data_IF_598430434730
#
_entry.id   IF_598430434730
#
_cell.length_a   1.000
_cell.length_b   1.000
_cell.length_c   1.000
_cell.angle_alpha   90.00
_cell.angle_beta   90.00
_cell.angle_gamma   90.00
#
_symmetry.space_group_name_H-M   'P 1'
#
loop_
_entity.id
_entity.type
_entity.pdbx_description
1 polymer ?
#
# COMPACT_ATOMS: atom_id res chain seq x y z
N UNK A 1 0.52 5.96 3.10
CA UNK A 1 0.81 4.82 1.78
C UNK A 1 1.87 5.31 1.46
N UNK A 2 2.58 3.47 1.62
CA UNK A 2 4.07 3.84 1.40
C UNK A 2 4.35 2.32 0.00
N UNK A 3 4.12 3.24 -1.23
CA UNK A 3 4.48 2.14 -2.21
C UNK A 3 5.33 1.48 -2.93
N UNK A 4 6.78 2.32 -2.04
CA UNK A 4 7.99 1.61 -2.71
C UNK A 4 8.10 0.01 -1.53
N UNK A 5 9.43 -0.24 -2.37
CA UNK A 5 9.95 -1.48 -2.15
C UNK A 5 11.55 -1.95 -2.64
N UNK A 6 12.75 -2.80 -2.15
CA UNK A 6 13.40 -3.13 -2.60
C UNK A 6 13.27 -3.91 -4.03
N UNK A 7 12.21 -4.26 -3.95
CA UNK A 7 12.42 -5.76 -5.20
C UNK A 7 11.13 -5.12 -6.03
N UNK A 8 11.63 -4.75 -7.62
CA UNK A 8 11.30 -3.89 -8.60
C UNK A 8 10.01 -4.90 -8.92
N UNK A 9 10.00 -6.24 -9.03
CA UNK A 9 8.50 -6.90 -9.28
C UNK A 9 7.98 -6.92 -8.59
N UNK A 10 7.83 -6.35 -6.81
CA UNK A 10 6.76 -5.75 -6.32
C UNK A 10 6.21 -4.23 -6.26
N UNK A 11 6.48 -3.73 -7.07
CA UNK A 11 5.77 -2.55 -7.81
C UNK A 11 4.59 -2.71 -8.25
N UNK A 12 3.29 -2.28 -7.64
CA UNK A 12 2.31 -2.19 -8.31
C UNK A 12 1.87 -0.46 -9.78
N UNK A 13 1.09 -0.63 -9.82
CA UNK A 13 1.78 0.45 -11.30
C UNK A 13 1.22 1.97 -10.49
N UNK A 14 2.17 3.12 -10.90
CA UNK A 14 2.22 4.19 -10.09
C UNK A 14 0.75 5.10 -10.84
N UNK A 15 -0.32 4.93 -11.59
CA UNK A 15 -0.96 5.51 -12.31
C UNK A 15 -2.78 4.60 -11.15
N UNK A 16 -2.11 3.49 -10.69
CA UNK A 16 -3.06 2.80 -9.96
C UNK A 16 -2.93 3.19 -8.41
N UNK A 17 -1.54 3.24 -7.96
CA UNK A 17 -1.48 4.49 -6.95
C UNK A 17 -1.75 5.77 -6.62
N UNK A 18 -1.61 6.60 -7.85
CA UNK A 18 -1.84 7.58 -7.86
C UNK A 18 -3.82 7.79 -7.73
N UNK A 19 -4.37 6.76 -8.27
CA UNK A 19 -5.83 6.75 -8.16
C UNK A 19 -6.28 6.38 -6.77
N UNK A 20 -6.02 5.30 -6.70
CA UNK A 20 -6.49 5.20 -5.11
C UNK A 20 -6.49 6.44 -3.72
N UNK A 21 -5.35 6.81 -4.41
CA UNK A 21 -4.71 8.26 -3.36
C UNK A 21 -5.77 8.90 -3.51
N UNK A 22 -5.84 9.53 -4.76
CA UNK A 22 -7.44 10.39 -5.45
C UNK A 22 -8.58 9.68 -4.58
N UNK A 23 -9.20 9.15 -4.81
CA UNK A 23 -10.52 7.86 -4.31
C UNK A 23 -10.35 8.16 -2.98
N UNK A 24 -9.36 7.61 -2.16
CA UNK A 24 -9.41 8.43 -0.58
C UNK A 24 -9.33 9.91 -0.10
N UNK A 25 -8.97 10.97 -0.79
CA UNK A 25 -8.97 12.20 -0.68
C UNK A 25 -10.14 12.72 -1.28
N UNK A 26 -11.05 12.48 -2.47
CA UNK A 26 -11.82 13.37 -3.44
C UNK A 26 -13.13 12.51 -3.37
N UNK A 27 -12.44 11.10 -3.38
CA UNK A 27 -14.07 10.23 -3.64
C UNK A 27 -14.55 9.84 -2.53
N UNK A 28 -15.10 11.14 -1.59
CA UNK A 28 -15.84 11.05 -0.64
C UNK A 28 -15.58 10.44 0.87
N UNK A 29 -14.27 9.72 0.83
CA UNK A 29 -13.56 9.28 2.04
C UNK A 29 -13.03 10.33 2.93
N UNK A 30 -12.59 11.63 2.16
CA UNK A 30 -12.08 12.67 3.18
C UNK A 30 -10.69 11.98 3.73
N UNK A 31 -10.21 11.28 3.14
CA UNK A 31 -8.60 10.59 4.12
C UNK A 31 -7.82 11.63 3.50
N UNK A 32 -7.08 12.32 4.67
CA UNK A 32 -5.95 13.00 3.99
C UNK A 32 -4.35 11.35 3.80
N UNK A 33 -3.95 11.94 2.51
CA UNK A 33 -3.18 10.72 1.92
C UNK A 33 -1.60 11.42 2.80
N UNK A 34 -0.83 10.26 3.57
CA UNK A 34 0.62 10.60 3.53
C UNK A 34 1.88 9.56 2.86
N UNK A 35 2.25 10.21 1.29
CA UNK A 35 3.57 9.57 1.31
C UNK A 35 4.39 9.19 1.98
N UNK A 36 4.88 7.82 1.93
CA UNK A 36 5.99 7.74 3.01
C UNK A 36 7.13 6.25 1.62
N UNK A 37 8.64 6.88 1.73
CA UNK A 37 9.59 6.12 1.16
C UNK A 37 10.87 5.76 1.49
N UNK A 38 11.49 5.34 0.84
CA UNK A 38 13.17 5.78 1.00
C UNK A 38 13.67 6.52 -0.01
N UNK A 39 15.42 6.25 -0.35
CA UNK A 39 15.77 7.18 -1.15
C UNK A 39 16.27 6.51 -2.32
N UNK A 40 16.00 5.30 -1.94
CA UNK A 40 16.78 4.54 -3.28
C UNK A 40 16.07 5.38 -4.74
N UNK A 41 17.55 4.62 -5.72
CA UNK A 41 16.69 5.44 -6.89
C UNK A 41 15.80 5.07 -7.57
N UNK A 42 15.18 3.72 -7.64
CA UNK A 42 14.10 3.07 -8.34
C UNK A 42 12.68 2.66 -7.58
N UNK A 43 12.82 3.30 -6.07
CA UNK A 43 11.57 3.66 -5.22
C UNK A 43 11.67 4.85 -5.53
N UNK A 44 12.60 5.62 -5.90
CA UNK A 44 12.35 7.66 -5.66
C UNK A 44 11.60 7.51 -7.31
N UNK A 45 11.91 6.92 -8.39
CA UNK A 45 11.25 7.03 -9.94
C UNK A 45 9.97 6.72 -9.48
N UNK A 46 10.19 5.40 -8.92
CA UNK A 46 8.58 5.28 -9.00
C UNK A 46 7.67 5.92 -8.01
N UNK A 47 8.22 6.60 -6.94
CA UNK A 47 7.56 7.73 -6.12
C UNK A 47 7.01 8.80 -7.09
N UNK A 48 7.62 9.30 -8.28
CA UNK A 48 7.86 10.61 -9.02
C UNK A 48 7.24 10.50 -10.38
N UNK A 49 6.79 9.27 -10.55
CA UNK A 49 5.83 8.53 -11.08
C UNK A 49 4.18 8.76 -10.79
N UNK A 50 3.96 8.31 -9.35
CA UNK A 50 3.10 8.15 -8.63
C UNK A 50 2.63 9.93 -9.11
N UNK A 51 3.92 10.94 -8.31
CA UNK A 51 3.10 12.21 -7.94
C UNK A 51 2.92 12.76 -9.50
N UNK A 52 3.49 12.42 -10.14
CA UNK A 52 3.01 12.63 -11.40
C UNK A 52 1.89 12.75 -11.99
N UNK A 53 1.49 11.27 -12.07
CA UNK A 53 0.18 10.91 -12.15
C UNK A 53 -1.44 12.17 -10.84
N UNK A 54 -0.49 12.05 -9.89
CA UNK A 54 -1.61 12.67 -9.07
C UNK A 54 -1.52 14.37 -9.37
N UNK A 55 -0.71 15.22 -10.00
CA UNK A 55 -0.50 16.17 -10.40
C UNK A 55 -1.37 16.75 -11.40
N UNK A 56 -1.03 15.35 -12.67
CA UNK A 56 -2.04 15.84 -13.60
C UNK A 56 -3.49 15.75 -13.85
N UNK A 57 -4.30 15.21 -12.45
CA UNK A 57 -5.53 15.27 -12.80
C UNK A 57 -6.06 16.04 -11.53
N UNK A 58 -5.39 17.31 -10.85
CA UNK A 58 -6.15 18.40 -9.62
C UNK A 58 -6.86 18.09 -8.66
N UNK A 59 -6.20 16.83 -7.99
CA UNK A 59 -6.45 16.33 -6.75
C UNK A 59 -6.01 16.92 -5.38
N UNK A 60 -6.29 17.07 -4.85
CA UNK A 60 -6.04 17.14 -3.08
C UNK A 60 -4.93 16.48 -3.28
N UNK A 61 -3.50 17.45 -2.91
CA UNK A 61 -1.98 17.12 -2.92
C UNK A 61 -1.95 16.26 -1.50
N UNK A 62 -1.59 14.49 -1.47
CA UNK A 62 -1.08 14.21 -1.00
C UNK A 62 0.23 14.97 0.24
N UNK A 63 0.34 14.97 1.56
CA UNK A 63 1.63 15.04 2.22
C UNK A 63 3.03 14.35 2.08
N UNK A 64 3.85 14.63 0.74
CA UNK A 64 4.97 13.58 0.11
C UNK A 64 6.09 13.98 1.42
N UNK A 65 6.54 12.47 2.36
CA UNK A 65 7.16 12.54 2.75
C UNK A 65 8.26 11.60 2.34
N UNK A 66 8.26 11.12 1.66
CA UNK A 66 9.35 10.49 0.76
C UNK A 66 10.91 10.52 0.81
N UNK A 67 11.64 10.36 0.87
CA UNK A 67 13.43 10.70 0.79
C UNK A 67 13.00 11.33 2.18
N UNK A 68 12.79 12.20 2.80
CA UNK A 68 12.74 12.43 3.85
C UNK A 68 12.86 12.60 5.54
N UNK A 69 12.64 11.32 5.29
CA UNK A 69 12.14 10.60 6.77
C UNK A 69 13.24 9.20 7.14
N UNK A 70 14.31 9.20 8.20
CA UNK A 70 14.37 7.99 8.25
C UNK A 70 13.63 6.72 9.14
N UNK A 71 14.36 5.46 9.05
CA UNK A 71 13.44 4.59 9.22
C UNK A 71 12.34 5.10 10.66
N UNK A 72 13.31 5.53 11.90
CA UNK A 72 12.64 6.04 12.85
C UNK A 72 11.17 6.95 12.66
N UNK A 73 11.57 8.32 12.18
CA UNK A 73 10.36 9.15 11.88
C UNK A 73 9.66 8.54 11.28
N UNK A 74 9.57 7.47 10.04
CA UNK A 74 8.80 6.38 9.13
C UNK A 74 7.71 5.63 9.59
N UNK A 75 8.64 5.27 11.31
CA UNK A 75 7.53 4.70 12.22
C UNK A 75 6.74 5.71 13.02
N UNK A 76 7.22 6.79 13.14
CA UNK A 76 6.41 7.58 14.22
C UNK A 76 5.15 7.98 13.18
N UNK A 77 5.34 8.34 11.91
CA UNK A 77 4.06 8.62 10.82
C UNK A 77 2.94 7.55 10.73
N UNK A 78 3.64 6.27 10.83
CA UNK A 78 2.74 5.33 10.40
C UNK A 78 2.05 5.22 11.95
N UNK A 79 2.79 5.11 12.81
CA UNK A 79 2.00 5.01 14.32
C UNK A 79 0.53 5.75 14.26
N UNK A 80 0.84 7.26 13.92
CA UNK A 80 -0.09 8.19 13.51
C UNK A 80 -1.56 8.33 12.61
N UNK A 81 -0.67 7.17 11.65
CA UNK A 81 -2.00 6.86 10.55
C UNK A 81 -3.51 6.35 11.12
N UNK A 82 -4.28 6.25 10.89
CA UNK A 82 -5.67 5.87 10.84
C UNK A 82 -5.96 4.59 10.20
N UNK A 83 -5.28 4.43 8.74
CA UNK A 83 -4.91 3.28 7.92
C UNK A 83 -4.06 3.43 7.46
N UNK A 84 -2.86 2.19 7.15
CA UNK A 84 -2.15 2.03 5.91
C UNK A 84 -2.20 1.23 4.83
N UNK A 85 -1.53 2.02 4.14
CA UNK A 85 -1.39 0.83 2.81
C UNK A 85 0.19 0.86 2.09
N UNK A 86 0.10 -0.11 1.11
CA UNK A 86 1.34 -0.34 0.54
C UNK A 86 1.36 -2.01 0.16
N UNK A 87 2.62 -2.07 -0.43
CA UNK A 87 2.78 -3.58 -0.46
C UNK A 87 3.45 -4.78 0.72
N UNK A 88 3.81 -5.30 0.16
CA UNK A 88 5.23 -6.56 1.25
C UNK A 88 6.35 -5.56 1.85
N UNK A 89 6.37 -4.94 2.74
CA UNK A 89 7.27 -4.39 3.06
C UNK A 89 7.50 -3.78 5.10
N UNK A 90 8.62 -3.87 5.55
CA UNK A 90 8.57 -3.52 6.57
C UNK A 90 7.73 -2.50 7.36
N UNK A 91 7.38 -1.48 6.34
CA UNK A 91 6.84 -0.37 6.73
C UNK A 91 5.07 -1.18 7.15
N UNK A 92 4.20 -1.94 6.29
CA UNK A 92 2.93 -3.18 6.74
C UNK A 92 3.17 -3.81 8.19
N UNK A 93 4.62 -4.43 8.26
CA UNK A 93 4.91 -4.94 9.47
C UNK A 93 4.98 -4.07 10.64
N UNK A 94 5.71 -2.49 10.48
CA UNK A 94 5.71 -1.75 11.93
C UNK A 94 4.05 -1.12 11.75
N UNK A 95 2.75 -0.85 10.89
CA UNK A 95 1.82 -0.81 11.08
C UNK A 95 1.00 -1.51 12.09
N UNK A 96 1.50 -3.00 11.41
CA UNK A 96 1.11 -4.08 12.15
C UNK A 96 1.28 -4.31 14.05
N UNK A 97 2.24 -3.99 14.20
CA UNK A 97 3.25 -3.67 15.28
C UNK A 97 2.00 -2.59 16.20
N UNK A 98 1.89 -1.61 15.68
CA UNK A 98 1.25 -0.17 15.58
C UNK A 98 0.02 -0.22 16.04
N UNK A 99 -0.61 -1.56 15.52
CA UNK A 99 -1.85 -1.69 15.27
C UNK A 99 -2.81 -0.58 14.83
N UNK A 100 -2.20 -0.72 13.70
CA UNK A 100 -2.89 0.29 12.69
C UNK A 100 -3.78 -0.70 11.50
N UNK A 101 -4.91 -0.71 11.23
CA UNK A 101 -5.67 -0.96 10.22
C UNK A 101 -5.04 -0.75 9.01
N UNK A 102 -5.06 -2.11 7.93
CA UNK A 102 -4.39 -1.87 6.92
C UNK A 102 -4.32 -2.71 5.59
N UNK A 103 -4.15 -2.24 4.88
CA UNK A 103 -4.63 -3.14 2.87
C UNK A 103 -2.97 -3.34 2.58
N UNK A 104 -2.78 -4.72 2.32
CA UNK A 104 -1.27 -5.12 1.80
C UNK A 104 -1.54 -5.30 0.69
N UNK A 105 -0.51 -5.48 -0.46
CA UNK A 105 -0.70 -5.69 -1.95
C UNK A 105 0.30 -6.61 -2.09
N UNK A 106 -0.01 -8.05 -2.25
CA UNK A 106 1.15 -9.41 -2.51
C UNK A 106 1.05 -9.69 -4.44
N UNK A 107 1.65 -9.83 -4.88
CA UNK A 107 2.16 -10.33 -5.97
C UNK A 107 3.36 -11.63 -5.92
N UNK A 108 4.49 -11.22 -6.26
CA UNK A 108 5.66 -12.10 -5.96
C UNK A 108 5.74 -13.12 -4.97
N UNK A 109 5.57 -12.15 -3.47
CA UNK A 109 5.63 -12.91 -2.31
C UNK A 109 4.77 -13.35 -1.62
N UNK A 110 4.77 -15.10 -1.14
CA UNK A 110 3.97 -15.13 -0.44
C UNK A 110 3.23 -14.75 0.90
N UNK A 111 2.48 -14.17 1.39
CA UNK A 111 1.34 -13.95 1.97
C UNK A 111 1.23 -15.10 3.24
N UNK A 112 1.13 -16.57 2.97
CA UNK A 112 1.02 -17.18 4.36
C UNK A 112 3.07 -16.82 5.04
N UNK A 113 3.73 -16.82 4.21
CA UNK A 113 5.21 -16.43 5.25
C UNK A 113 5.35 -15.00 5.62
N UNK A 114 5.36 -14.31 4.87
CA UNK A 114 4.84 -12.77 5.07
C UNK A 114 3.92 -11.85 5.81
N UNK A 115 2.83 -11.84 5.23
CA UNK A 115 1.48 -11.26 5.93
C UNK A 115 1.39 -10.96 7.20
N UNK A 116 1.29 -9.23 7.26
CA UNK A 116 1.53 -8.57 8.71
C UNK A 116 0.39 -9.81 9.86
N UNK A 117 0.74 -9.73 11.29
CA UNK A 117 0.14 -9.95 11.47
C UNK A 117 -0.80 -9.45 12.46
N UNK A 118 -1.80 -8.63 11.79
CA UNK A 118 -3.27 -8.08 12.44
C UNK A 118 -4.79 -8.63 12.06
N UNK A 119 -5.38 -8.54 12.87
CA UNK A 119 -7.05 -9.07 12.48
C UNK A 119 -7.55 -8.20 11.54
N UNK A 120 -6.72 -6.72 11.53
CA UNK A 120 -7.88 -5.54 10.24
C UNK A 120 -6.76 -5.77 9.53
N UNK A 121 -6.04 -6.76 9.11
CA UNK A 121 -4.89 -6.64 7.61
C UNK A 121 -6.03 -6.93 6.72
N UNK A 122 -6.13 -6.72 5.71
CA UNK A 122 -6.96 -6.49 4.81
C UNK A 122 -5.77 -6.73 3.56
N UNK A 123 -5.51 -8.38 3.05
CA UNK A 123 -4.28 -9.01 2.31
C UNK A 123 -5.05 -8.87 0.94
N UNK A 124 -4.31 -8.69 -0.15
CA UNK A 124 -5.33 -8.49 -1.20
C UNK A 124 -3.85 -9.09 -2.38
N UNK A 125 -4.25 -10.58 -2.74
CA UNK A 125 -2.94 -10.90 -3.90
C UNK A 125 -3.53 -10.69 -5.31
N UNK A 126 -2.03 -11.10 -6.19
CA UNK A 126 -2.48 -10.75 -6.96
C UNK A 126 -3.41 -12.00 -8.02
N UNK A 127 -4.48 -11.54 -8.83
CA UNK A 127 -4.98 -12.43 -8.99
C UNK A 127 -6.41 -13.30 -8.56
N UNK A 128 -6.04 -13.32 -7.19
CA UNK A 128 -7.06 -13.60 -6.42
C UNK A 128 -8.59 -12.75 -6.33
N UNK A 129 -9.18 -12.97 -6.48
CA UNK A 129 -10.74 -12.31 -5.77
C UNK A 129 -11.24 -11.84 -5.05
N UNK A 130 -11.12 -10.66 -4.55
CA UNK A 130 -11.39 -10.10 -3.28
C UNK A 130 -10.10 -10.04 -2.14
N UNK A 131 -10.72 -10.01 -0.97
CA UNK A 131 -9.69 -9.88 0.08
C UNK A 131 -9.33 -11.41 0.40
N UNK A 132 -8.23 -11.71 0.64
CA UNK A 132 -8.00 -12.98 1.22
C UNK A 132 -8.06 -13.29 2.33
N UNK A 133 -8.66 -14.66 2.89
CA UNK A 133 -9.44 -15.19 4.10
C UNK A 133 -7.82 -16.65 4.89
N UNK A 134 -8.87 -16.44 5.84
CA UNK A 134 -7.40 -18.14 6.36
C UNK A 134 -7.88 -18.92 5.46
N UNK A 135 -8.62 -19.45 4.89
CA UNK A 135 -8.67 -21.12 3.75
C UNK A 135 -7.99 -20.57 2.37
N UNK A 136 -7.15 -19.81 2.47
CA UNK A 136 -7.15 -19.05 1.01
C UNK A 136 -5.09 -19.58 1.33
N UNK A 137 -4.87 -19.22 2.46
CA UNK A 137 -3.24 -19.50 2.30
C UNK A 137 -2.26 -20.72 2.41
N UNK A 138 -1.94 -20.69 1.14
CA UNK A 138 -1.18 -22.10 0.88
C UNK A 138 0.78 -21.82 1.03
N UNK A 139 1.15 -22.98 1.69
CA UNK A 139 2.97 -22.84 1.78
C UNK A 139 3.44 -22.79 0.55
N UNK A 140 2.73 -22.79 -0.77
CA UNK A 140 3.51 -23.18 -1.85
C UNK A 140 2.24 -22.07 -2.56
N UNK A 141 2.58 -20.86 -3.35
CA UNK A 141 1.90 -19.80 -4.09
C UNK A 141 3.01 -19.58 -5.17
N UNK A 142 2.68 -19.87 -6.71
CA UNK A 142 3.42 -19.40 -7.57
C UNK A 142 3.23 -17.75 -7.76
N UNK A 143 4.47 -17.57 -8.18
CA UNK A 143 4.99 -15.79 -8.13
C UNK A 143 3.53 -15.05 -9.21
N UNK A 144 3.23 -14.47 -8.46
CA UNK A 144 2.21 -13.16 -9.64
C UNK A 144 2.04 -12.18 -9.77
N UNK A 145 2.57 -11.36 -11.05
CA UNK A 145 2.59 -10.11 -10.93
C UNK A 145 1.47 -9.09 -10.38
N UNK A 146 2.28 -8.08 -10.14
CA UNK A 146 1.27 -7.00 -9.11
C UNK A 146 0.43 -6.67 -10.12
N UNK A 147 0.35 -6.55 -11.44
CA UNK A 147 -0.53 -5.79 -12.58
C UNK A 147 -2.36 -6.40 -12.96
N UNK A 148 -2.06 -7.93 -12.15
CA UNK A 148 -3.32 -8.09 -11.69
C UNK A 148 -3.97 -7.42 -10.41
N UNK A 149 -3.87 -6.96 -9.94
CA UNK A 149 -4.31 -6.16 -8.65
C UNK A 149 -5.31 -5.12 -9.54
N UNK A 150 -6.48 -5.19 -9.30
CA UNK A 150 -7.28 -4.12 -9.68
C UNK A 150 -7.57 -3.20 -8.72
N UNK A 151 -7.77 -1.88 -8.94
CA UNK A 151 -7.85 -0.42 -8.26
C UNK A 151 -9.02 -1.11 -7.36
N UNK A 152 -10.63 -1.00 -7.76
CA UNK A 152 -11.63 -1.69 -7.24
C UNK A 152 -11.17 -2.61 -5.77
N UNK A 153 -10.72 -3.38 -6.23
CA UNK A 153 -10.01 -4.31 -5.07
C UNK A 153 -9.43 -4.20 -3.41
N UNK A 154 -8.79 -2.91 -4.31
CA UNK A 154 -7.95 -1.87 -2.97
C UNK A 154 -8.68 -0.93 -2.31
N UNK A 155 -10.22 -0.23 -3.43
CA UNK A 155 -10.72 0.61 -2.74
C UNK A 155 -11.95 -0.28 -2.23
N UNK A 156 -12.42 -1.07 -2.29
CA UNK A 156 -13.28 -2.04 -1.37
C UNK A 156 -12.98 -2.47 -0.24
N UNK A 157 -11.20 -3.03 -0.20
CA UNK A 157 -10.71 -3.12 1.46
C UNK A 157 -10.98 -2.48 2.08
N UNK A 158 -10.04 -1.04 1.24
CA UNK A 158 -10.06 0.27 2.32
C UNK A 158 -11.70 0.54 2.92
N UNK A 159 -12.57 0.36 2.34
CA UNK A 159 -13.88 1.01 2.84
C UNK A 159 -14.17 -0.24 3.84
N UNK A 160 -13.44 -1.38 3.96
CA UNK A 160 -13.98 -2.10 5.25
C UNK A 160 -13.56 -1.74 6.11
N UNK A 161 -12.36 -0.48 6.43
CA UNK A 161 -11.28 -0.39 7.28
C UNK A 161 -12.05 0.93 7.67
N UNK A 162 -12.48 2.11 6.52
CA UNK A 162 -12.78 3.38 6.97
C UNK A 162 -14.41 3.40 7.76
N UNK A 163 -14.38 3.59 8.90
CA UNK A 163 -15.00 3.89 10.13
C UNK A 163 -15.04 5.61 9.97
#
# INVERSE_FOLDING_TARGET
VHPGTARLEKYWKADRWAEVIRECSDGGRQLSCVITGGTDPDETRHLDEIIAHLKSTGSNAPLVLAGQLSLLETAAVIRRATLALGVDTAAMHLASAFQIPQVVLFGPTNPFHWRPRHPEARIILSGHEGVMTDTDYTMRLEERSMDAIQLAQVIKAIDTLAK
#
